data_IF_448661840961
#
_entry.id   IF_448661840961
#
_cell.length_a   1.000
_cell.length_b   1.000
_cell.length_c   1.000
_cell.angle_alpha   90.00
_cell.angle_beta   90.00
_cell.angle_gamma   90.00
#
_symmetry.space_group_name_H-M   'P 1'
#
loop_
_entity.id
_entity.type
_entity.pdbx_description
1 polymer ?
#
# COMPACT_ATOMS: atom_id res chain seq x y z
N UNK A 1 -7.85 -0.18 14.98
CA UNK A 1 -9.63 -0.17 14.87
C UNK A 1 -9.85 -1.55 15.23
N UNK A 2 -10.35 -1.75 16.51
CA UNK A 2 -10.89 -3.25 17.04
C UNK A 2 -12.06 -3.85 16.43
N UNK A 3 -12.78 -2.71 15.74
CA UNK A 3 -14.25 -3.17 15.17
C UNK A 3 -14.00 -3.62 13.71
N UNK A 4 -12.97 -3.72 13.56
CA UNK A 4 -12.68 -4.16 11.91
C UNK A 4 -11.99 -5.59 11.65
N UNK A 5 -12.41 -6.14 10.81
CA UNK A 5 -12.00 -7.70 10.70
C UNK A 5 -10.55 -7.62 10.31
N UNK A 6 -9.59 -8.42 10.68
CA UNK A 6 -7.96 -8.18 10.72
C UNK A 6 -7.96 -7.99 8.88
N UNK A 7 -7.00 -7.88 8.37
CA UNK A 7 -6.36 -7.54 6.81
C UNK A 7 -5.01 -7.96 6.95
N UNK A 8 -4.75 -9.21 6.56
CA UNK A 8 -3.52 -9.66 6.24
C UNK A 8 -3.26 -9.54 4.36
N UNK A 9 -2.08 -9.02 4.16
CA UNK A 9 -1.27 -8.55 3.17
C UNK A 9 -0.19 -9.00 2.92
N UNK A 10 0.38 -9.07 1.91
CA UNK A 10 2.08 -9.47 1.12
C UNK A 10 1.89 -9.28 -0.33
N UNK A 11 2.95 -8.20 -0.23
CA UNK A 11 3.21 -8.17 -1.70
C UNK A 11 4.76 -8.57 -2.32
N UNK A 12 5.19 -8.89 -2.64
CA UNK A 12 6.50 -9.48 -4.23
C UNK A 12 6.86 -8.72 -5.03
N UNK A 13 7.53 -8.07 -5.67
CA UNK A 13 7.73 -7.54 -6.72
C UNK A 13 8.38 -8.61 -7.80
N UNK A 14 7.71 -8.81 -9.20
CA UNK A 14 7.98 -9.78 -10.22
C UNK A 14 8.95 -9.01 -10.93
N UNK A 15 8.15 -7.95 -11.51
CA UNK A 15 8.64 -6.52 -12.86
C UNK A 15 9.16 -5.50 -12.33
N UNK A 16 10.15 -4.88 -12.72
CA UNK A 16 10.00 -3.43 -12.29
C UNK A 16 10.21 -3.20 -10.42
N UNK A 17 9.49 -2.31 -10.47
CA UNK A 17 9.82 -2.01 -8.90
C UNK A 17 8.95 -1.16 -8.24
N UNK A 18 8.10 -0.74 -7.22
CA UNK A 18 7.31 0.24 -6.51
C UNK A 18 7.88 0.97 -5.46
N UNK A 19 7.03 2.05 -5.59
CA UNK A 19 6.96 2.87 -4.17
C UNK A 19 6.22 2.42 -3.37
N UNK A 20 5.95 2.07 -1.99
CA UNK A 20 4.71 1.55 -1.74
C UNK A 20 5.02 2.66 -0.20
N UNK A 21 3.44 2.76 -0.31
CA UNK A 21 3.24 4.35 0.61
C UNK A 21 2.29 3.24 1.97
N UNK A 22 2.98 3.87 3.10
CA UNK A 22 2.04 3.28 4.65
C UNK A 22 2.30 4.07 5.38
N UNK A 23 1.32 3.91 6.54
CA UNK A 23 1.18 5.05 7.73
C UNK A 23 2.59 4.69 8.29
N UNK A 24 3.22 3.74 8.86
CA UNK A 24 4.75 3.33 9.42
C UNK A 24 5.67 3.02 8.56
N UNK A 25 6.76 2.74 9.63
CA UNK A 25 8.07 3.20 8.91
C UNK A 25 8.40 4.20 8.25
N UNK A 26 10.36 4.48 7.60
CA UNK A 26 10.75 4.95 7.65
C UNK A 26 10.36 5.04 6.06
N UNK A 27 10.44 6.73 5.64
CA UNK A 27 10.80 7.28 4.03
C UNK A 27 11.77 7.20 3.43
N UNK A 28 12.00 6.77 2.07
CA UNK A 28 12.75 6.72 0.95
C UNK A 28 13.46 8.25 0.72
N UNK A 29 14.66 8.22 0.67
CA UNK A 29 14.79 9.80 0.31
C UNK A 29 14.49 10.03 -1.31
N UNK A 30 13.82 10.89 -1.98
CA UNK A 30 13.20 11.23 -2.94
C UNK A 30 12.39 10.43 -3.33
N UNK A 31 11.33 10.32 -2.26
CA UNK A 31 9.80 9.70 -2.47
C UNK A 31 9.14 10.89 -3.45
N UNK A 32 8.58 10.41 -4.44
CA UNK A 32 7.63 11.14 -5.32
C UNK A 32 6.76 11.54 -5.00
N UNK A 33 6.51 12.70 -5.06
CA UNK A 33 4.83 13.60 -4.36
C UNK A 33 3.94 12.54 -4.78
N UNK A 34 2.93 12.70 -3.48
CA UNK A 34 1.77 12.00 -3.84
C UNK A 34 1.04 12.88 -4.42
N UNK A 35 0.14 12.24 -5.30
CA UNK A 35 -0.76 13.09 -6.43
C UNK A 35 -1.96 13.74 -5.74
N UNK A 36 -2.08 14.86 -6.28
CA UNK A 36 -3.60 15.61 -5.11
C UNK A 36 -4.73 15.01 -5.50
N UNK A 37 -4.89 14.57 -6.63
CA UNK A 37 -6.11 13.32 -6.61
C UNK A 37 -6.33 12.60 -5.66
N UNK A 38 -5.51 12.14 -5.58
CA UNK A 38 -5.61 11.28 -3.90
C UNK A 38 -6.46 12.00 -2.55
N UNK A 39 -6.35 13.03 -2.67
CA UNK A 39 -6.83 13.67 -1.63
C UNK A 39 -6.04 13.62 -0.33
N UNK A 40 -6.13 13.91 1.16
CA UNK A 40 -5.70 13.18 2.56
C UNK A 40 -5.54 12.45 2.66
N UNK A 41 -4.03 11.85 2.88
CA UNK A 41 -3.80 10.64 2.87
C UNK A 41 -2.98 10.19 4.07
N UNK A 42 -3.49 9.00 4.64
CA UNK A 42 -2.26 8.98 6.31
C UNK A 42 -0.72 8.22 5.86
N UNK A 43 -1.03 7.51 4.33
CA UNK A 43 0.04 6.53 4.34
C UNK A 43 1.07 7.75 3.50
N UNK A 44 2.15 8.04 4.62
CA UNK A 44 3.01 9.37 3.86
C UNK A 44 4.73 8.96 3.71
N UNK A 45 4.39 7.53 4.55
CA UNK A 45 5.94 7.33 4.36
C UNK A 45 6.34 6.07 3.31
N UNK A 46 7.40 6.13 2.86
CA UNK A 46 7.58 5.47 1.12
C UNK A 46 8.72 4.45 1.19
N UNK A 47 8.47 3.35 0.99
CA UNK A 47 9.86 2.50 0.93
C UNK A 47 9.86 1.97 -0.51
N UNK A 48 10.96 1.97 -1.31
CA UNK A 48 11.00 1.28 -2.52
C UNK A 48 11.07 -0.25 -2.54
N UNK A 49 10.34 -0.74 -2.79
CA UNK A 49 10.46 -2.30 -2.86
C UNK A 49 10.52 -2.83 -4.31
N UNK A 50 12.01 -3.37 -4.62
CA UNK A 50 12.37 -4.48 -5.85
C UNK A 50 11.90 -5.01 -6.06
N UNK A 51 12.35 -6.15 -7.24
CA UNK A 51 12.21 -7.30 -7.71
C UNK A 51 12.98 -8.07 -6.66
N UNK A 52 11.87 -9.57 -6.17
CA UNK A 52 12.18 -10.26 -5.04
C UNK A 52 11.81 -9.99 -3.73
N UNK A 53 11.93 -8.18 -3.24
CA UNK A 53 11.81 -8.07 -2.25
C UNK A 53 10.19 -8.33 -1.72
N UNK A 54 10.09 -8.88 -0.75
CA UNK A 54 8.42 -9.22 0.24
C UNK A 54 8.34 -7.93 1.18
N UNK A 55 7.11 -7.05 0.97
CA UNK A 55 6.90 -6.69 2.14
C UNK A 55 5.80 -7.06 2.84
N UNK A 56 5.18 -7.08 4.28
CA UNK A 56 4.27 -7.55 5.10
C UNK A 56 3.95 -6.84 5.47
N UNK A 57 2.32 -6.01 5.25
CA UNK A 57 1.23 -5.65 5.82
C UNK A 57 1.53 -5.77 8.02
N UNK A 58 2.37 -5.37 8.51
CA UNK A 58 2.83 -5.25 9.87
C UNK A 58 1.50 -5.13 11.00
N UNK A 59 0.54 -4.28 10.71
CA UNK A 59 -0.29 -3.82 11.59
C UNK A 59 -1.57 -3.77 10.55
N UNK A 60 -2.63 -4.50 11.26
CA UNK A 60 -4.37 -4.86 10.52
C UNK A 60 -4.56 -3.57 9.35
N UNK A 61 -4.33 -2.59 10.60
CA UNK A 61 -5.06 -1.41 9.95
C UNK A 61 -4.39 -0.35 9.02
N UNK A 62 -3.41 -0.60 8.59
CA UNK A 62 -2.76 0.32 8.02
C UNK A 62 -3.03 0.84 6.95
N UNK A 63 -3.30 1.69 6.54
CA UNK A 63 -3.15 2.41 4.75
C UNK A 63 -2.45 2.53 4.18
N UNK A 64 -2.09 1.76 3.27
CA UNK A 64 -1.26 1.77 2.26
C UNK A 64 -1.98 2.11 0.82
N UNK A 65 -0.73 2.51 -0.32
CA UNK A 65 -0.62 2.01 -1.29
C UNK A 65 0.47 2.21 -2.55
N UNK A 66 0.74 1.41 -3.47
CA UNK A 66 1.91 1.65 -3.99
C UNK A 66 1.56 2.35 -5.61
N UNK A 67 2.84 2.87 -5.96
CA UNK A 67 2.80 3.43 -7.08
C UNK A 67 3.93 2.85 -7.93
N UNK A 68 3.69 2.38 -9.16
CA UNK A 68 4.80 1.78 -10.08
C UNK A 68 5.95 2.94 -10.52
N UNK A 69 7.05 2.15 -10.35
CA UNK A 69 8.17 2.85 -10.99
C UNK A 69 8.02 3.57 -12.54
N UNK A 70 8.93 4.16 -13.37
CA UNK A 70 8.40 5.06 -14.25
C UNK A 70 8.13 3.83 -15.49
N UNK A 71 8.72 2.59 -15.70
CA UNK A 71 8.44 1.22 -16.78
C UNK A 71 7.29 0.58 -16.33
N UNK A 72 6.85 0.96 -15.13
CA UNK A 72 5.55 0.43 -14.65
C UNK A 72 5.92 -1.23 -13.78
N UNK A 73 5.72 -2.11 -12.90
CA UNK A 73 5.33 -3.15 -12.20
C UNK A 73 4.15 -4.31 -11.97
N UNK A 74 5.10 -4.99 -11.97
CA UNK A 74 4.51 -6.38 -11.50
C UNK A 74 4.19 -6.72 -10.05
N UNK A 75 3.26 -6.76 -9.74
CA UNK A 75 3.09 -7.43 -8.17
C UNK A 75 2.58 -8.36 -7.87
N UNK A 76 2.74 -9.36 -7.28
CA UNK A 76 2.05 -10.60 -7.00
C UNK A 76 1.50 -10.18 -4.98
N UNK A 77 0.42 -10.35 -4.60
CA UNK A 77 -0.13 -10.31 -3.62
C UNK A 77 -0.70 -11.63 -3.15
N UNK A 78 -0.75 -12.00 -1.35
CA UNK A 78 -1.03 -12.71 -1.03
C UNK A 78 -2.32 -11.99 0.16
N UNK A 79 -3.50 -12.63 0.39
CA UNK A 79 -4.08 -11.95 1.47
C UNK A 79 -5.13 -12.67 1.41
N UNK A 80 -5.84 -12.55 3.31
CA UNK A 80 -7.03 -12.83 3.47
C UNK A 80 -8.61 -12.33 2.13
N UNK A 81 -9.16 -12.85 2.54
CA UNK A 81 -10.51 -12.08 1.88
C UNK A 81 -10.82 -10.68 1.35
N UNK A 82 -10.71 -10.06 0.72
CA UNK A 82 -11.44 -8.55 0.91
C UNK A 82 -12.79 -8.45 0.45
N UNK A 83 -13.32 -7.84 1.42
CA UNK A 83 -14.69 -7.22 1.16
C UNK A 83 -15.06 -6.15 2.24
N UNK A 84 -16.19 -5.61 1.94
CA UNK A 84 -16.63 -3.90 2.69
C UNK A 84 -16.48 -4.04 4.01
N UNK A 85 -16.69 -4.74 4.44
CA UNK A 85 -16.36 -5.41 6.07
C UNK A 85 -14.72 -5.04 6.66
N UNK A 86 -13.86 -5.36 6.34
CA UNK A 86 -12.26 -5.55 6.47
C UNK A 86 -11.43 -4.00 5.76
N UNK A 87 -12.64 -3.45 4.32
CA UNK A 87 -11.72 -2.59 3.80
C UNK A 87 -12.23 -1.23 4.16
N UNK A 88 -11.37 0.08 4.32
CA UNK A 88 -11.65 0.73 4.33
C UNK A 88 -10.58 1.72 3.40
N UNK A 89 -11.48 3.07 2.74
CA UNK A 89 -10.75 3.65 2.15
C UNK A 89 -10.23 5.48 2.41
N UNK A 90 -9.48 6.16 2.01
CA UNK A 90 -9.30 7.25 2.36
C UNK A 90 -10.09 8.11 1.89
N UNK A 91 -10.65 8.14 0.50
CA UNK A 91 -11.39 8.64 -0.22
C UNK A 91 -13.22 8.36 -0.08
N UNK A 92 -13.93 9.11 0.15
CA UNK A 92 -15.11 9.19 0.64
C UNK A 92 -15.85 8.82 -0.06
N UNK A 93 -15.77 8.67 -1.44
CA UNK A 93 -16.55 7.91 -2.61
C UNK A 93 -16.03 6.40 -3.33
N UNK A 94 -14.93 6.09 -2.74
CA UNK A 94 -14.38 4.79 -3.04
C UNK A 94 -14.87 3.37 -2.54
N UNK A 95 -15.21 3.08 -3.71
CA UNK A 95 -15.56 1.41 -3.04
C UNK A 95 -14.68 0.34 -3.78
N UNK A 96 -15.35 -1.04 -2.99
CA UNK A 96 -14.64 -1.84 -3.91
C UNK A 96 -15.19 -2.57 -5.23
#
# INVERSE_FOLDING_TARGET
KTDFPAKHESWMVEKGWVYNFSEVGETTPNAPAIPATHGPVKSKNCVIQKVGDILRLKEMETFHFMMAGPEGAVVCEWANYHDNAGLRFTHPTATL
#
